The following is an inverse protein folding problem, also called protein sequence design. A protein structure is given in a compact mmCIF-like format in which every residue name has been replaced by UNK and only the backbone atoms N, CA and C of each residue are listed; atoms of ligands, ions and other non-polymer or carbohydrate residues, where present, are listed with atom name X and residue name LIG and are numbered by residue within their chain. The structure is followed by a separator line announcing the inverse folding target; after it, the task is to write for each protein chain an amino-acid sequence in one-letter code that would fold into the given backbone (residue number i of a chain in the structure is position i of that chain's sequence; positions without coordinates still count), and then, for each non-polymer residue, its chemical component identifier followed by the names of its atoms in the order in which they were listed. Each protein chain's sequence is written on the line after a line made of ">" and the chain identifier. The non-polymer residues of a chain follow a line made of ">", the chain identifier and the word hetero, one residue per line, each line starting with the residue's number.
data_IF_459979663003
#
_entry.id   IF_459979663003
#
_cell.length_a   1.000
_cell.length_b   1.000
_cell.length_c   1.000
_cell.angle_alpha   90.00
_cell.angle_beta   90.00
_cell.angle_gamma   90.00
#
_symmetry.space_group_name_H-M   'P 1'
#
loop_
_entity.id
_entity.type
_entity.pdbx_description
1 polymer ?
#
# COMPACT_ATOMS: atom_id res chain seq x y z
N UNK A 1 -10.86 -18.07 31.89
CA UNK A 1 -10.71 -19.49 32.69
C UNK A 1 -9.39 -19.95 32.60
N UNK A 2 -9.02 -20.77 33.65
CA UNK A 2 -7.32 -20.70 34.11
C UNK A 2 -6.33 -21.14 33.05
N UNK A 3 -7.20 -21.73 32.09
CA UNK A 3 -6.15 -21.93 31.01
C UNK A 3 -5.90 -21.06 29.61
N UNK A 4 -7.19 -20.72 29.56
CA UNK A 4 -6.77 -19.39 28.55
C UNK A 4 -7.28 -17.62 28.71
N UNK A 5 -7.36 -17.73 29.90
CA UNK A 5 -8.11 -16.09 30.29
C UNK A 5 -6.62 -15.28 30.65
N UNK A 6 -6.95 -13.83 30.74
CA UNK A 6 -6.11 -13.14 31.16
C UNK A 6 -6.04 -13.03 32.46
N UNK A 7 -4.77 -12.78 33.38
CA UNK A 7 -4.50 -12.38 34.54
C UNK A 7 -4.84 -10.96 35.00
N UNK A 8 -6.28 -10.56 35.50
CA UNK A 8 -6.22 -8.98 35.77
C UNK A 8 -5.24 -8.32 36.80
N UNK A 9 -4.79 -7.15 36.56
CA UNK A 9 -4.26 -6.72 37.94
C UNK A 9 -4.76 -5.93 38.47
N UNK A 10 -6.53 -5.61 38.88
CA UNK A 10 -7.13 -4.95 39.44
C UNK A 10 -8.56 -5.49 38.83
N UNK A 11 -9.36 -5.27 40.16
CA UNK A 11 -10.92 -5.06 39.77
C UNK A 11 -11.97 -4.41 38.79
N UNK A 12 -11.06 -3.02 38.93
CA UNK A 12 -11.78 -1.87 38.15
C UNK A 12 -11.91 -2.09 37.05
N UNK A 13 -11.34 -3.21 36.46
CA UNK A 13 -11.70 -3.40 34.61
C UNK A 13 -12.52 -3.67 34.22
N UNK A 14 -13.15 -2.97 32.80
CA UNK A 14 -14.42 -3.26 32.19
C UNK A 14 -14.33 -4.24 31.95
N UNK A 15 -15.41 -5.00 31.79
CA UNK A 15 -15.77 -6.46 31.12
C UNK A 15 -16.21 -6.01 30.18
N UNK A 16 -15.99 -6.66 28.72
CA UNK A 16 -16.48 -6.27 27.63
C UNK A 16 -17.64 -7.55 26.94
N UNK A 17 -18.63 -6.92 26.33
CA UNK A 17 -18.86 -8.18 25.09
C UNK A 17 -18.52 -9.68 25.13
N UNK A 18 -17.21 -9.26 24.43
CA UNK A 18 -16.77 -10.59 24.49
C UNK A 18 -16.09 -11.75 25.58
N UNK A 19 -16.02 -10.96 26.81
CA UNK A 19 -15.88 -11.31 28.37
C UNK A 19 -16.73 -12.68 28.36
N UNK A 20 -16.30 -13.93 28.05
CA UNK A 20 -17.71 -15.16 28.40
C UNK A 20 -17.55 -15.37 30.03
N UNK A 21 -16.32 -15.81 30.43
CA UNK A 21 -16.46 -15.77 32.27
C UNK A 21 -15.32 -15.39 33.02
N UNK A 22 -15.61 -15.03 34.52
CA UNK A 22 -14.60 -14.11 34.88
C UNK A 22 -14.09 -14.94 36.09
N UNK A 23 -13.15 -15.45 36.76
CA UNK A 23 -12.77 -16.15 37.77
C UNK A 23 -12.23 -15.96 39.13
N UNK A 24 -12.66 -15.35 39.88
CA UNK A 24 -11.87 -15.11 41.00
C UNK A 24 -11.43 -16.25 42.17
N UNK A 25 -10.82 -16.62 41.88
CA UNK A 25 -9.98 -17.50 43.08
C UNK A 25 -8.58 -17.02 43.46
N UNK A 26 -9.05 -17.55 44.74
CA UNK A 26 -7.60 -17.28 45.92
C UNK A 26 -6.22 -17.94 45.86
N UNK A 27 -5.41 -17.47 45.81
CA UNK A 27 -3.56 -18.13 46.24
C UNK A 27 -3.75 -19.29 46.46
N UNK A 28 -4.48 -19.23 47.58
CA UNK A 28 -4.62 -20.53 47.77
C UNK A 28 -5.36 -21.89 47.08
N UNK A 29 -6.57 -21.70 46.07
CA UNK A 29 -7.07 -22.10 44.60
C UNK A 29 -6.09 -22.36 43.68
N UNK A 30 -5.66 -21.40 43.11
CA UNK A 30 -4.47 -21.05 42.00
C UNK A 30 -3.22 -20.65 42.45
N UNK A 31 -2.06 -21.38 43.15
CA UNK A 31 -1.27 -21.16 43.62
C UNK A 31 -0.30 -20.15 42.25
N UNK A 32 0.48 -19.16 42.15
CA UNK A 32 1.68 -19.02 41.23
C UNK A 32 2.38 -20.41 40.73
N UNK A 33 2.30 -20.34 39.39
CA UNK A 33 3.25 -21.65 38.81
C UNK A 33 4.57 -21.45 38.92
N UNK A 34 5.79 -22.27 39.69
CA UNK A 34 6.72 -22.61 39.83
C UNK A 34 7.61 -21.65 38.47
N UNK A 35 9.01 -21.80 38.95
CA UNK A 35 9.35 -20.95 37.54
C UNK A 35 9.12 -22.15 36.13
N UNK A 36 9.53 -21.35 34.89
CA UNK A 36 9.77 -22.55 33.85
C UNK A 36 11.42 -23.14 33.78
N UNK A 37 11.32 -24.50 33.83
CA UNK A 37 12.28 -25.28 33.74
C UNK A 37 12.98 -25.47 32.14
N UNK A 38 14.40 -26.32 32.28
CA UNK A 38 13.80 -26.92 30.70
C UNK A 38 13.19 -27.96 30.21
N UNK A 39 13.12 -28.14 29.13
CA UNK A 39 12.05 -29.09 28.46
C UNK A 39 12.89 -30.56 29.08
N UNK A 40 12.19 -31.35 29.58
CA UNK A 40 12.66 -32.85 29.41
C UNK A 40 12.42 -33.85 28.35
N UNK A 41 11.82 -33.67 27.36
CA UNK A 41 11.01 -33.98 26.43
C UNK A 41 10.33 -35.35 26.73
N UNK A 42 9.38 -34.87 27.62
CA UNK A 42 8.12 -36.08 28.03
C UNK A 42 7.13 -36.47 27.52
N UNK A 43 7.23 -35.84 26.48
CA UNK A 43 5.50 -36.20 25.31
C UNK A 43 4.36 -35.88 26.14
N UNK A 44 4.19 -35.16 26.84
CA UNK A 44 2.37 -35.21 27.61
C UNK A 44 2.22 -34.12 27.07
N UNK A 45 2.84 -33.15 25.99
CA UNK A 45 2.52 -31.59 25.78
C UNK A 45 1.65 -32.57 24.64
N UNK A 46 1.94 -33.26 23.63
CA UNK A 46 1.13 -34.00 22.60
C UNK A 46 0.14 -34.75 22.89
N UNK A 47 -0.10 -35.66 23.87
CA UNK A 47 -0.64 -36.13 24.01
C UNK A 47 -2.48 -35.79 24.21
N UNK A 48 -1.95 -34.40 25.03
CA UNK A 48 -3.32 -33.84 25.32
C UNK A 48 -3.77 -32.63 24.48
N UNK A 49 -3.06 -32.75 23.80
CA UNK A 49 -3.13 -32.11 22.27
C UNK A 49 -5.00 -32.14 21.55
N UNK A 50 -5.74 -31.06 21.50
CA UNK A 50 -7.06 -31.66 21.09
C UNK A 50 -7.27 -31.50 19.44
N UNK A 51 -6.14 -31.11 19.14
CA UNK A 51 -5.82 -30.49 17.32
C UNK A 51 -4.86 -31.49 16.97
N UNK A 52 -4.41 -32.29 17.59
CA UNK A 52 -3.15 -33.30 17.37
C UNK A 52 -1.68 -32.42 16.92
N UNK A 53 -1.35 -31.74 17.36
CA UNK A 53 -0.21 -30.65 16.59
C UNK A 53 1.08 -31.54 17.72
N UNK A 54 2.16 -31.25 17.33
CA UNK A 54 3.34 -31.33 18.02
C UNK A 54 3.95 -30.04 18.62
N UNK A 55 3.37 -30.06 19.74
CA UNK A 55 3.69 -28.82 20.88
C UNK A 55 4.97 -28.54 20.74
N UNK A 56 5.76 -30.06 20.82
CA UNK A 56 7.18 -29.99 21.81
C UNK A 56 7.94 -29.28 20.41
N UNK A 57 7.87 -29.63 19.34
CA UNK A 57 8.81 -28.76 17.74
C UNK A 57 8.08 -27.71 18.04
N UNK A 58 6.61 -26.92 17.74
CA UNK A 58 6.56 -25.95 17.57
C UNK A 58 7.38 -24.98 18.66
N UNK A 59 7.22 -25.54 19.69
CA UNK A 59 7.86 -25.00 20.86
C UNK A 59 9.50 -24.78 20.93
N UNK A 60 10.11 -25.49 20.58
CA UNK A 60 11.34 -25.15 19.75
C UNK A 60 11.49 -24.43 18.64
N UNK A 61 11.08 -24.52 17.34
CA UNK A 61 10.99 -23.51 16.01
C UNK A 61 10.58 -22.31 16.89
N UNK A 62 9.49 -21.67 17.63
CA UNK A 62 9.38 -20.73 18.48
C UNK A 62 9.72 -19.80 19.02
N UNK A 63 10.86 -20.75 19.99
CA UNK A 63 12.18 -20.21 20.97
C UNK A 63 13.43 -19.81 19.76
N UNK A 64 13.68 -20.52 19.18
CA UNK A 64 14.43 -20.25 18.13
C UNK A 64 14.12 -19.04 16.98
N UNK A 65 12.94 -18.60 17.24
CA UNK A 65 12.61 -17.82 15.84
C UNK A 65 12.97 -18.43 14.17
N UNK A 66 12.55 -19.57 14.44
CA UNK A 66 12.25 -20.39 13.31
C UNK A 66 10.83 -20.59 12.65
N UNK A 67 10.42 -19.20 12.41
CA UNK A 67 8.72 -18.89 12.53
C UNK A 67 8.36 -19.78 11.04
N UNK A 68 9.48 -19.96 10.01
CA UNK A 68 9.16 -20.70 8.91
C UNK A 68 8.88 -22.11 8.79
N UNK A 69 9.72 -22.36 9.78
CA UNK A 69 8.99 -24.11 10.32
C UNK A 69 8.29 -24.16 11.28
N UNK A 70 7.88 -23.62 12.37
CA UNK A 70 6.66 -23.53 12.33
C UNK A 70 5.09 -23.24 12.20
N UNK A 71 5.40 -22.29 11.00
CA UNK A 71 4.34 -22.28 10.24
C UNK A 71 4.35 -23.83 9.48
N UNK A 72 5.39 -24.17 8.89
CA UNK A 72 5.69 -26.02 8.11
C UNK A 72 4.63 -26.61 8.98
N UNK A 73 4.76 -26.93 10.00
CA UNK A 73 4.05 -26.91 11.69
C UNK A 73 3.03 -26.73 12.08
N UNK A 74 1.73 -26.34 11.04
CA UNK A 74 0.50 -25.41 11.43
C UNK A 74 0.46 -25.08 12.77
N UNK A 75 1.50 -24.20 12.54
CA UNK A 75 1.28 -23.56 13.88
C UNK A 75 0.15 -22.55 14.07
N UNK A 76 -0.72 -22.26 13.05
CA UNK A 76 -1.63 -21.80 13.12
C UNK A 76 -3.16 -22.17 13.12
N UNK A 77 -2.89 -23.65 13.24
CA UNK A 77 -4.16 -24.55 13.90
C UNK A 77 -3.74 -24.77 15.20
N UNK A 78 -2.66 -24.53 16.25
CA UNK A 78 -3.23 -24.11 17.37
C UNK A 78 -4.24 -23.30 17.55
N UNK A 79 -5.13 -23.53 18.48
CA UNK A 79 -6.31 -23.17 19.13
C UNK A 79 -5.88 -22.12 20.49
N UNK A 80 -4.60 -22.29 20.96
CA UNK A 80 -4.47 -21.16 22.07
C UNK A 80 -4.74 -22.16 23.40
N UNK A 81 -5.64 -23.54 23.63
CA UNK A 81 -6.36 -23.67 24.50
C UNK A 81 -5.54 -23.63 25.94
N UNK A 82 -4.38 -24.04 26.07
CA UNK A 82 -3.26 -23.79 27.26
C UNK A 82 -2.90 -25.34 27.88
N UNK A 83 -4.25 -26.29 27.32
CA UNK A 83 -3.51 -27.64 27.40
C UNK A 83 -2.50 -27.87 27.89
N UNK A 84 -1.75 -28.08 26.34
CA UNK A 84 0.19 -28.27 27.08
C UNK A 84 0.96 -27.92 27.71
N UNK A 85 0.40 -26.50 28.21
CA UNK A 85 0.97 -25.76 29.06
C UNK A 85 0.65 -26.07 30.72
N UNK A 86 -0.35 -26.67 30.87
CA UNK A 86 -0.87 -27.11 32.02
C UNK A 86 0.06 -28.21 32.30
N UNK A 87 -0.50 -29.56 31.19
CA UNK A 87 0.41 -30.43 31.77
C UNK A 87 1.76 -30.50 31.77
N UNK A 88 2.77 -29.85 31.29
CA UNK A 88 3.90 -29.28 31.40
C UNK A 88 4.68 -29.66 32.96
N UNK A 89 5.53 -31.15 32.91
CA UNK A 89 6.38 -31.11 33.84
C UNK A 89 7.17 -29.89 34.50
N UNK A 90 7.73 -29.60 33.24
CA UNK A 90 8.47 -27.99 33.51
C UNK A 90 8.06 -26.56 33.44
N UNK A 91 6.59 -26.46 33.88
CA UNK A 91 5.74 -25.47 34.37
C UNK A 91 6.34 -24.24 32.45
N UNK A 92 6.45 -25.02 31.61
CA UNK A 92 6.61 -24.20 30.54
C UNK A 92 5.71 -23.34 29.95
N UNK A 93 5.64 -22.14 29.64
CA UNK A 93 4.25 -21.46 28.86
C UNK A 93 4.42 -21.26 27.80
N UNK A 94 3.61 -22.83 26.84
CA UNK A 94 4.00 -22.90 25.72
C UNK A 94 3.05 -22.25 24.79
N UNK A 95 1.99 -21.87 25.39
CA UNK A 95 0.99 -20.77 24.49
C UNK A 95 1.53 -19.61 24.42
N UNK A 96 2.19 -19.04 25.33
CA UNK A 96 2.57 -18.13 25.38
C UNK A 96 3.87 -17.57 23.62
N UNK A 97 5.13 -18.54 23.91
CA UNK A 97 5.69 -19.05 22.87
C UNK A 97 4.69 -18.89 21.35
N UNK A 98 3.71 -19.56 21.28
CA UNK A 98 3.06 -19.77 20.47
C UNK A 98 2.34 -18.28 19.80
N UNK A 99 1.97 -17.73 20.76
CA UNK A 99 1.23 -16.23 20.65
C UNK A 99 1.94 -15.40 20.44
N UNK A 100 2.93 -15.39 20.50
CA UNK A 100 4.01 -14.19 20.07
C UNK A 100 4.60 -14.48 18.67
N UNK A 101 4.99 -16.20 18.39
CA UNK A 101 5.26 -16.77 16.96
C UNK A 101 3.85 -16.45 15.63
N UNK A 102 2.62 -16.41 16.05
CA UNK A 102 2.04 -15.50 15.23
C UNK A 102 1.35 -14.62 15.32
N UNK A 103 1.81 -13.55 16.25
CA UNK A 103 2.10 -12.49 15.94
C UNK A 103 2.82 -12.08 14.94
N UNK A 104 3.83 -12.27 15.47
CA UNK A 104 5.41 -12.48 14.40
C UNK A 104 4.99 -12.49 13.07
N UNK A 105 4.53 -13.77 12.60
CA UNK A 105 3.89 -14.29 11.60
C UNK A 105 3.30 -13.18 10.92
N UNK A 106 2.37 -13.07 11.53
CA UNK A 106 1.38 -11.76 11.09
C UNK A 106 1.77 -10.34 10.63
N UNK A 107 2.54 -9.87 12.03
CA UNK A 107 3.02 -8.69 11.19
C UNK A 107 4.56 -8.87 9.83
N UNK A 108 4.57 -10.50 9.69
CA UNK A 108 5.34 -9.90 8.75
C UNK A 108 4.57 -10.25 7.20
N UNK A 109 4.02 -10.87 7.72
CA UNK A 109 2.40 -11.06 6.33
C UNK A 109 1.98 -10.17 5.97
N UNK A 110 1.51 -8.96 7.05
CA UNK A 110 1.02 -7.55 6.79
C UNK A 110 2.10 -6.76 6.36
N UNK A 111 2.98 -6.81 6.59
CA UNK A 111 4.38 -5.95 6.26
C UNK A 111 4.65 -6.13 4.45
N UNK A 112 4.43 -7.69 4.01
CA UNK A 112 4.80 -8.29 3.27
C UNK A 112 3.30 -7.90 2.03
N UNK A 113 1.99 -7.81 2.50
CA UNK A 113 1.43 -7.37 1.94
C UNK A 113 1.01 -5.81 1.88
N UNK A 114 1.41 -4.79 2.49
CA UNK A 114 1.15 -3.45 2.17
C UNK A 114 2.41 -3.26 1.40
N UNK A 115 3.98 -3.99 1.33
CA UNK A 115 4.48 -3.67 0.03
C UNK A 115 4.34 -3.98 -1.36
N UNK A 116 3.56 -5.10 -1.36
CA UNK A 116 2.77 -5.54 -2.46
C UNK A 116 1.89 -4.67 -3.20
N UNK A 117 1.32 -4.11 -2.21
CA UNK A 117 -0.17 -3.06 -2.24
C UNK A 117 1.13 -1.67 -3.05
N UNK A 118 2.03 -1.43 -2.16
CA UNK A 118 2.88 -0.27 -2.50
C UNK A 118 3.34 -0.46 -4.17
N UNK A 119 3.77 -1.65 -4.16
CA UNK A 119 4.67 -1.83 -5.52
C UNK A 119 3.35 -1.97 -6.44
N UNK A 120 2.56 -2.66 -6.43
CA UNK A 120 1.59 -2.13 -7.81
C UNK A 120 0.73 -0.54 -7.94
N UNK A 121 1.12 0.16 -6.54
CA UNK A 121 0.60 1.76 -6.79
C UNK A 121 1.80 1.96 -7.72
N UNK A 122 2.83 1.81 -7.12
CA UNK A 122 3.87 2.55 -7.91
C UNK A 122 4.35 1.98 -9.55
N UNK A 123 3.89 0.57 -10.00
CA UNK A 123 3.95 0.34 -11.17
C UNK A 123 2.51 0.99 -12.14
N UNK A 124 1.67 1.16 -11.31
CA UNK A 124 0.30 2.03 -12.20
C UNK A 124 1.39 3.78 -12.73
N UNK A 125 1.22 4.42 -11.43
CA UNK A 125 1.60 5.38 -11.86
C UNK A 125 2.91 5.52 -12.40
N UNK A 126 4.16 4.89 -12.55
CA UNK A 126 4.68 4.84 -13.52
C UNK A 126 4.56 4.82 -15.13
N UNK A 127 3.56 3.92 -15.22
CA UNK A 127 2.73 3.64 -16.83
C UNK A 127 2.50 4.40 -17.08
N UNK A 128 1.10 5.19 -15.89
CA UNK A 128 0.37 6.52 -16.46
C UNK A 128 1.58 7.75 -17.11
N UNK A 129 2.62 7.49 -16.08
CA UNK A 129 3.55 8.83 -16.54
C UNK A 129 4.09 8.56 -17.71
N UNK A 130 4.48 7.25 -18.08
CA UNK A 130 5.26 6.83 -19.28
C UNK A 130 4.31 7.15 -20.57
N UNK A 131 2.93 6.52 -20.34
CA UNK A 131 2.04 7.25 -21.63
C UNK A 131 1.97 8.44 -21.89
N UNK A 132 2.10 9.46 -21.10
CA UNK A 132 2.05 11.09 -21.04
C UNK A 132 2.96 11.17 -21.73
N UNK A 133 4.48 10.98 -21.17
CA UNK A 133 5.64 11.41 -22.06
C UNK A 133 5.50 10.92 -23.77
N UNK A 134 5.52 9.72 -23.54
CA UNK A 134 5.13 9.42 -25.22
C UNK A 134 4.01 10.18 -25.50
N UNK A 135 2.79 10.51 -25.14
CA UNK A 135 2.06 10.94 -25.90
C UNK A 135 2.65 12.31 -26.07
N UNK A 136 3.01 12.88 -24.90
CA UNK A 136 3.58 14.48 -25.79
C UNK A 136 4.54 14.94 -26.58
N UNK A 137 5.58 13.43 -26.51
CA UNK A 137 6.51 13.88 -27.43
C UNK A 137 6.28 12.89 -28.75
N UNK A 138 5.38 12.51 -28.93
CA UNK A 138 4.22 12.15 -30.53
C UNK A 138 3.35 13.42 -30.80
N UNK A 139 3.15 14.24 -30.03
CA UNK A 139 2.89 15.67 -30.22
C UNK A 139 3.72 16.54 -30.83
N UNK A 140 5.05 16.80 -29.49
CA UNK A 140 6.08 17.40 -30.19
C UNK A 140 6.41 17.26 -31.48
N UNK A 141 6.87 15.43 -32.03
CA UNK A 141 7.03 15.73 -33.20
C UNK A 141 6.73 15.91 -33.97
N UNK A 142 5.05 15.14 -34.07
CA UNK A 142 3.48 16.21 -35.48
C UNK A 142 3.83 17.63 -35.75
N UNK A 143 4.04 18.33 -34.08
CA UNK A 143 4.05 19.62 -34.72
C UNK A 143 5.37 20.16 -35.03
N UNK A 144 6.49 19.52 -34.64
CA UNK A 144 7.65 19.74 -35.60
C UNK A 144 8.18 19.77 -37.05
N UNK A 145 7.02 18.17 -37.35
CA UNK A 145 6.98 17.89 -38.68
C UNK A 145 6.45 18.30 -39.45
N UNK A 146 5.20 19.59 -38.92
CA UNK A 146 4.08 20.18 -39.95
C UNK A 146 4.77 21.09 -39.91
N UNK A 147 5.81 21.64 -38.71
CA UNK A 147 6.19 23.04 -38.49
C UNK A 147 7.28 23.37 -39.94
N UNK A 148 8.21 22.32 -40.30
CA UNK A 148 9.41 21.32 -41.12
C UNK A 148 8.61 21.60 -42.94
N UNK A 149 7.32 20.97 -42.65
CA UNK A 149 6.16 21.34 -44.02
C UNK A 149 6.17 22.81 -44.22
N UNK A 150 5.42 22.96 -43.04
CA UNK A 150 4.73 24.39 -43.40
C UNK A 150 6.00 25.43 -44.04
N UNK A 151 7.18 25.16 -43.35
CA UNK A 151 8.30 26.38 -44.08
C UNK A 151 9.14 25.72 -45.60
N UNK A 152 9.14 24.22 -45.70
CA UNK A 152 9.31 23.82 -46.95
C UNK A 152 7.96 24.04 -48.21
N UNK A 153 6.59 24.10 -47.82
CA UNK A 153 5.71 24.56 -48.54
C UNK A 153 5.63 26.20 -48.85
N UNK A 154 6.21 26.76 -48.00
CA UNK A 154 6.25 28.12 -47.67
C UNK A 154 8.13 28.29 -48.54
N UNK A 155 8.86 28.04 -48.55
CA UNK A 155 10.15 27.96 -49.48
C UNK A 155 9.87 27.60 -51.16
N UNK A 156 9.06 26.43 -51.13
CA UNK A 156 8.39 26.30 -52.56
C UNK A 156 7.31 27.21 -53.11
N UNK A 157 6.36 27.89 -52.19
CA UNK A 157 5.75 29.03 -53.23
C UNK A 157 6.35 30.45 -52.87
N UNK A 158 7.96 30.40 -52.87
CA UNK A 158 8.99 31.91 -52.57
C UNK A 158 8.91 32.25 -54.39
N UNK A 159 7.57 32.71 -54.65
CA UNK A 159 7.97 33.65 -56.27
C UNK A 159 6.31 35.00 -56.24
N UNK A 160 5.34 34.45 -55.55
CA UNK A 160 4.07 35.11 -56.22
C UNK A 160 3.30 35.69 -55.15
N UNK A 161 3.62 35.25 -53.69
CA UNK A 161 2.67 36.15 -52.39
C UNK A 161 3.14 37.58 -52.00
N UNK A 162 4.21 37.78 -52.19
CA UNK A 162 4.34 39.33 -51.92
C UNK A 162 3.93 40.52 -52.90
N UNK A 163 3.72 40.42 -54.26
CA UNK A 163 2.98 41.22 -54.56
C UNK A 163 1.71 41.50 -54.35
N UNK A 164 0.85 40.52 -53.68
CA UNK A 164 -0.73 40.46 -54.35
C UNK A 164 -1.20 41.18 -52.32
N UNK A 165 -0.14 40.96 -51.52
CA UNK A 165 -0.45 41.30 -50.13
C UNK A 165 -0.27 43.08 -50.26
N UNK A 166 1.06 43.81 -51.01
CA UNK A 166 1.36 45.25 -50.76
C UNK A 166 0.26 45.72 -52.09
N UNK A 167 -0.16 45.20 -52.87
CA UNK A 167 -1.10 45.84 -54.13
C UNK A 167 -2.60 45.70 -53.34
N UNK A 168 -2.80 44.69 -52.71
CA UNK A 168 -4.18 44.98 -51.88
C UNK A 168 -3.97 46.19 -50.56
N UNK A 169 -3.32 46.45 -49.75
CA UNK A 169 -2.87 47.29 -48.97
C UNK A 169 -2.76 48.47 -49.98
N UNK A 170 -1.82 48.61 -50.63
CA UNK A 170 -2.01 49.90 -51.41
C UNK A 170 -3.21 50.54 -52.14
N UNK A 171 -4.37 49.52 -52.65
CA UNK A 171 -5.81 49.98 -53.15
C UNK A 171 -6.87 50.09 -52.10
N UNK A 172 -6.01 49.81 -51.15
CA UNK A 172 -7.70 50.21 -49.82
C UNK A 172 -7.06 51.77 -49.40
N UNK A 173 -5.62 52.04 -49.19
CA UNK A 173 -5.38 53.26 -48.84
C UNK A 173 -5.56 54.71 -50.01
N UNK A 174 -5.90 53.96 -51.17
CA UNK A 174 -5.93 55.23 -51.58
C UNK A 174 -7.53 55.32 -52.05
N UNK A 175 -8.55 54.11 -51.61
CA UNK A 175 -9.96 54.59 -51.53
C UNK A 175 -10.09 55.38 -50.50
N UNK A 176 -9.53 55.55 -49.33
CA UNK A 176 -9.71 56.24 -47.98
C UNK A 176 -8.96 57.93 -48.67
N UNK A 177 -7.90 57.64 -49.23
CA UNK A 177 -7.49 59.20 -49.68
C UNK A 177 -8.39 60.22 -50.61
N UNK A 178 -8.79 59.31 -51.54
CA UNK A 178 -10.16 59.79 -52.46
C UNK A 178 -11.25 60.29 -51.93
N UNK A 179 -11.58 59.70 -50.42
CA UNK A 179 -12.59 59.94 -50.08
C UNK A 179 -12.85 61.20 -49.04
N UNK A 180 -11.11 61.15 -48.36
CA UNK A 180 -11.00 62.52 -48.07
C UNK A 180 -10.85 64.21 -48.86
N UNK A 181 -10.16 63.63 -49.83
CA UNK A 181 -10.44 64.83 -50.74
C UNK A 181 -11.61 65.41 -51.20
N UNK A 182 -12.60 64.48 -51.05
CA UNK A 182 -13.85 64.81 -51.37
C UNK A 182 -14.84 65.47 -50.26
N UNK A 183 -14.39 65.43 -49.59
CA UNK A 183 -14.74 66.13 -48.29
C UNK A 183 -14.74 67.01 -47.67
N UNK A 184 -13.31 67.51 -48.34
CA UNK A 184 -12.77 68.88 -47.96
C UNK A 184 -13.22 69.94 -49.30
N UNK A 185 -14.02 69.57 -50.54
CA UNK A 185 -14.15 69.93 -51.22
C UNK A 185 -15.46 71.10 -50.97
N UNK A 186 -16.11 70.60 -49.80
CA UNK A 186 -17.29 70.96 -49.54
C UNK A 186 -17.98 71.82 -48.20
N UNK A 187 -16.81 72.04 -48.01
CA UNK A 187 -16.77 72.83 -46.76
C UNK A 187 -16.29 74.42 -47.59
N UNK A 188 -15.90 74.62 -48.60
CA UNK A 188 -15.56 76.25 -49.03
C UNK A 188 -15.82 76.52 -50.40
N UNK A 189 -16.92 76.75 -50.66
CA UNK A 189 -17.38 77.94 -51.21
C UNK A 189 -18.98 78.54 -50.56
N UNK A 190 -18.97 79.76 -50.54
CA UNK A 190 -19.54 80.86 -50.12
C UNK A 190 -21.59 80.68 -50.44
#
# INVERSE_FOLDING_TARGET
>A
GPLMGLQLPHAELPVLKITNCVIASTVAEMPPPPPAQACIRCGFCADVCPVTLLPQQLYWFSRSKELEKAEAHNLFDCIECGACAYVCPSHIPLVQYYRAAKAELRDERDKHRMAEQAKQRFEFQQLRKEEEKRQEERRRAERAALAKQRKEAAAATGSDAQSDAKAAIAAAMARVQARKAGEQDQEEKP
#
